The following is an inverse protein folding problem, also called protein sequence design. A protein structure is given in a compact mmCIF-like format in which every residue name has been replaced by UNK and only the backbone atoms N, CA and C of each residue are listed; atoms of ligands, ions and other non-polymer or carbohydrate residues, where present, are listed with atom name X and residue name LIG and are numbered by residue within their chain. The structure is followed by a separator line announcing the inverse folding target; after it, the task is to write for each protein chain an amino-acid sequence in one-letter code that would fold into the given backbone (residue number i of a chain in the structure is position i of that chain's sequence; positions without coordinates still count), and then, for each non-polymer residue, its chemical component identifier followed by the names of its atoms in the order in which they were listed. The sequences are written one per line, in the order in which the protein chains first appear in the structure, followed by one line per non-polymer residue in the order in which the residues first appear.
data_IF_707330311310
#
_entry.id   IF_707330311310
#
_cell.length_a   1.000
_cell.length_b   1.000
_cell.length_c   1.000
_cell.angle_alpha   90.00
_cell.angle_beta   90.00
_cell.angle_gamma   90.00
#
_symmetry.space_group_name_H-M   'P 1'
#
loop_
_entity.id
_entity.type
_entity.pdbx_description
1 polymer ?
#
# COMPACT_ATOMS: atom_id res chain seq x y z
N UNK A 1 14.54 -10.58 13.09
CA UNK A 1 15.57 -9.27 12.58
C UNK A 1 16.43 -9.53 12.91
N UNK A 2 18.12 -9.45 12.39
CA UNK A 2 19.11 -9.36 12.84
C UNK A 2 19.40 -7.95 13.47
N UNK A 3 19.63 -7.32 14.48
CA UNK A 3 20.08 -6.33 15.07
C UNK A 3 21.08 -5.51 14.74
N UNK A 4 22.10 -6.58 13.83
CA UNK A 4 23.36 -5.86 13.41
C UNK A 4 23.09 -5.76 12.24
N UNK A 5 22.39 -6.07 11.24
CA UNK A 5 22.19 -6.03 10.25
C UNK A 5 21.39 -5.08 10.07
N UNK A 6 20.58 -4.72 10.97
CA UNK A 6 19.37 -3.74 10.20
C UNK A 6 19.71 -2.21 10.92
N UNK A 7 21.68 -2.07 11.87
CA UNK A 7 22.04 -0.81 12.17
C UNK A 7 22.80 -0.46 11.01
N UNK A 8 23.37 -1.72 10.41
CA UNK A 8 24.42 -1.70 9.35
C UNK A 8 23.63 -1.20 7.90
N UNK A 9 22.06 -1.23 7.78
CA UNK A 9 21.39 -1.03 6.56
C UNK A 9 21.81 0.70 7.12
N UNK A 10 20.91 1.05 8.12
CA UNK A 10 20.59 2.22 8.49
C UNK A 10 22.17 3.25 8.50
N UNK A 11 22.97 2.82 8.70
CA UNK A 11 24.13 3.20 8.60
C UNK A 11 24.59 3.90 7.11
N UNK A 12 24.27 2.65 6.05
CA UNK A 12 24.29 2.81 4.33
C UNK A 12 23.42 3.94 3.89
N UNK A 13 21.89 4.04 4.52
CA UNK A 13 21.38 4.77 4.30
C UNK A 13 21.29 5.99 4.71
N UNK A 14 22.10 6.14 6.07
CA UNK A 14 21.94 7.54 6.11
C UNK A 14 22.46 8.77 5.50
N UNK A 15 23.29 8.49 4.70
CA UNK A 15 23.95 9.34 3.68
C UNK A 15 23.04 9.80 2.32
N UNK A 16 21.90 8.96 2.47
CA UNK A 16 20.30 9.17 1.51
C UNK A 16 19.86 9.62 2.08
N UNK A 17 18.64 10.39 0.92
CA UNK A 17 17.52 11.09 1.24
C UNK A 17 16.68 10.23 1.35
N UNK A 18 16.70 8.60 1.56
CA UNK A 18 15.47 7.59 1.20
C UNK A 18 14.91 7.28 3.21
N UNK A 19 15.67 7.10 4.15
CA UNK A 19 15.21 7.42 5.24
C UNK A 19 14.33 8.62 5.87
N UNK A 20 14.43 9.62 5.11
CA UNK A 20 13.70 10.78 5.71
C UNK A 20 12.45 10.67 4.49
N UNK A 21 12.49 10.10 2.95
CA UNK A 21 11.43 10.29 2.80
C UNK A 21 10.21 9.22 3.07
N UNK A 22 10.75 7.86 3.42
CA UNK A 22 10.20 7.32 3.22
C UNK A 22 9.62 7.19 4.95
N UNK A 23 9.78 7.52 6.04
CA UNK A 23 9.18 8.47 7.04
C UNK A 23 8.25 9.69 6.59
N UNK A 24 8.51 10.46 5.99
CA UNK A 24 7.42 11.31 5.25
C UNK A 24 6.91 10.62 4.11
N UNK A 25 6.71 9.56 3.74
CA UNK A 25 5.40 8.93 2.96
C UNK A 25 4.67 7.91 4.20
N UNK A 26 5.45 7.64 5.01
CA UNK A 26 4.64 6.51 5.77
C UNK A 26 3.55 7.74 6.55
N UNK A 27 4.10 8.76 7.17
CA UNK A 27 3.34 9.95 8.40
C UNK A 27 2.37 10.48 6.97
N UNK A 28 2.32 10.75 6.43
CA UNK A 28 1.40 10.89 5.10
C UNK A 28 0.53 10.00 4.91
N UNK A 29 0.81 8.95 4.45
CA UNK A 29 -0.25 7.75 3.83
C UNK A 29 -0.89 7.31 5.69
N UNK A 30 -0.34 7.43 6.73
CA UNK A 30 -1.00 6.70 7.80
C UNK A 30 -1.85 8.22 8.62
N UNK A 31 -1.65 9.80 8.05
CA UNK A 31 -2.65 10.96 8.54
C UNK A 31 -4.03 10.63 7.10
N UNK A 32 -3.69 10.12 5.89
CA UNK A 32 -4.25 9.96 5.22
C UNK A 32 -5.32 9.19 5.16
N UNK A 33 -5.57 7.83 5.64
CA UNK A 33 -6.27 6.84 5.92
C UNK A 33 -6.99 6.92 7.69
N UNK A 34 -6.32 7.80 8.28
CA UNK A 34 -6.94 7.62 9.52
C UNK A 34 -7.92 8.54 9.14
N UNK A 35 -8.13 9.93 8.82
CA UNK A 35 -8.80 10.81 8.55
C UNK A 35 -10.09 10.17 7.86
N UNK A 36 -9.78 9.49 6.15
CA UNK A 36 -11.06 8.49 5.60
C UNK A 36 -11.68 6.98 6.23
N UNK A 37 -11.07 6.88 7.41
CA UNK A 37 -11.61 5.65 8.11
C UNK A 37 -11.15 4.30 7.05
N UNK A 38 -10.08 4.16 6.28
CA UNK A 38 -9.93 3.39 5.29
C UNK A 38 -10.16 3.59 3.72
N UNK A 39 -10.50 2.81 3.18
CA UNK A 39 -10.58 2.59 1.78
C UNK A 39 -9.48 3.05 0.77
N UNK A 40 -7.79 2.67 1.08
CA UNK A 40 -6.82 2.90 0.69
C UNK A 40 -7.07 2.29 -0.83
N UNK A 41 -7.23 2.84 -1.86
CA UNK A 41 -6.71 2.55 -3.06
C UNK A 41 -5.21 2.72 -3.68
N UNK A 42 -4.71 2.13 -3.82
CA UNK A 42 -3.05 1.14 -4.69
C UNK A 42 -3.26 0.88 -6.25
N UNK A 43 -3.38 2.02 -6.95
CA UNK A 43 -3.17 2.05 -8.59
C UNK A 43 -1.96 1.87 -9.45
N UNK A 44 -1.60 1.19 -9.98
CA UNK A 44 -0.21 1.27 -10.87
C UNK A 44 -0.35 1.79 -12.12
N UNK A 45 0.79 1.89 -12.69
CA UNK A 45 0.71 2.18 -14.60
C UNK A 45 0.45 0.92 -14.99
N UNK A 46 -0.16 1.09 -16.26
CA UNK A 46 -0.29 -0.08 -16.89
C UNK A 46 0.89 -1.47 -17.16
N UNK A 47 2.22 -0.76 -17.01
CA UNK A 47 3.60 -1.54 -17.23
C UNK A 47 3.84 -1.67 -15.33
N UNK A 48 3.38 -1.21 -14.68
CA UNK A 48 3.88 -1.19 -13.12
C UNK A 48 2.65 -1.75 -11.90
N UNK A 49 1.96 -2.97 -12.06
CA UNK A 49 1.90 -2.40 -10.90
C UNK A 49 2.03 -3.41 -9.63
N UNK A 50 1.44 -2.31 -8.03
CA UNK A 50 2.31 -2.16 -7.18
C UNK A 50 2.11 -3.31 -5.88
N UNK A 51 2.11 -4.43 -6.28
CA UNK A 51 1.75 -5.95 -5.58
C UNK A 51 2.47 -5.90 -4.34
N UNK A 52 3.72 -5.77 -4.74
CA UNK A 52 4.86 -5.72 -3.56
C UNK A 52 4.27 -4.55 -2.55
N UNK A 53 4.32 -3.65 -2.81
CA UNK A 53 3.73 -2.30 -1.79
C UNK A 53 2.22 -2.67 -1.45
N UNK A 54 1.45 -3.41 -1.59
CA UNK A 54 0.34 -3.66 -1.29
C UNK A 54 0.51 -4.78 -0.34
N UNK A 55 1.03 -5.67 -0.41
CA UNK A 55 1.92 -7.14 0.58
C UNK A 55 2.08 -6.40 1.75
N UNK A 56 3.27 -5.60 1.84
CA UNK A 56 3.93 -5.00 2.57
C UNK A 56 3.11 -3.86 3.80
N UNK A 57 1.66 -3.14 3.37
CA UNK A 57 1.00 -2.56 3.51
C UNK A 57 -0.07 -3.48 4.29
N UNK A 58 -0.24 -4.41 3.87
CA UNK A 58 -0.73 -5.75 4.71
C UNK A 58 -0.60 -6.55 6.13
N UNK A 59 1.16 -6.04 5.91
CA UNK A 59 1.77 -7.08 7.29
C UNK A 59 2.08 -5.19 7.96
N UNK A 60 2.05 -3.61 7.51
CA UNK A 60 2.14 -2.89 8.12
C UNK A 60 0.91 -3.00 8.69
N UNK A 61 -0.12 -2.78 8.03
CA UNK A 61 -1.62 -2.78 8.91
C UNK A 61 -1.95 -3.49 9.92
N UNK A 62 -1.52 -5.29 9.83
CA UNK A 62 -1.63 -5.86 11.20
C UNK A 62 -0.18 -5.69 12.29
N UNK A 63 1.13 -5.44 11.80
CA UNK A 63 1.74 -4.93 12.77
C UNK A 63 1.53 -3.65 13.72
N UNK A 64 1.49 -2.76 12.95
CA UNK A 64 0.89 -1.45 13.67
C UNK A 64 -0.64 -1.17 14.27
N UNK A 65 -1.51 -2.26 13.93
CA UNK A 65 -2.82 -2.31 14.77
C UNK A 65 -3.31 -1.07 13.75
N UNK A 66 -3.25 -0.61 13.02
CA UNK A 66 -3.86 0.11 11.87
C UNK A 66 -4.55 -0.05 10.61
N UNK A 67 -5.58 -1.12 11.01
CA UNK A 67 -6.46 -1.82 9.49
C UNK A 67 -6.31 -0.90 8.06
N UNK A 68 -6.65 0.42 8.67
CA UNK A 68 -7.15 1.34 7.15
C UNK A 68 -5.83 1.23 6.08
N UNK A 69 -4.55 0.64 6.37
CA UNK A 69 -3.65 0.84 5.91
C UNK A 69 -3.51 -0.32 4.74
N UNK A 70 -4.41 -1.19 5.22
CA UNK A 70 -4.68 -2.82 4.48
C UNK A 70 -5.12 -2.04 2.74
N UNK A 71 -4.67 -1.61 1.83
CA UNK A 71 -5.29 -1.38 0.31
C UNK A 71 -5.88 -2.37 -0.20
N UNK A 72 -6.91 -1.76 -1.07
CA UNK A 72 -7.07 -2.82 -2.02
C UNK A 72 -6.64 -2.55 -3.37
N UNK A 73 -5.80 -3.56 -3.87
CA UNK A 73 -4.69 -3.38 -4.89
C UNK A 73 -5.80 -3.61 -6.62
N UNK A 74 -5.69 -2.72 -7.12
CA UNK A 74 -6.56 -2.28 -8.28
C UNK A 74 -5.49 -2.47 -9.63
N UNK A 75 -5.71 -3.44 -10.42
CA UNK A 75 -5.20 -4.11 -11.17
C UNK A 75 -5.32 -3.56 -12.93
N UNK A 76 -4.26 -3.85 -14.05
CA UNK A 76 -5.21 -3.25 -14.88
C UNK A 76 -5.36 -4.61 -15.83
N UNK A 77 -5.03 -6.05 -15.49
CA UNK A 77 -5.40 -7.10 -16.05
C UNK A 77 -6.14 -8.36 -15.15
N UNK A 78 -6.62 -7.48 -13.90
CA UNK A 78 -7.45 -8.07 -13.10
C UNK A 78 -8.35 -9.37 -14.01
N UNK A 79 -8.43 -10.04 -13.79
CA UNK A 79 -9.63 -11.27 -14.51
C UNK A 79 -10.52 -11.85 -13.12
N UNK A 80 -11.78 -12.24 -13.43
CA UNK A 80 -12.70 -12.54 -12.89
C UNK A 80 -12.49 -13.91 -12.28
N UNK A 81 -11.99 -14.66 -12.40
CA UNK A 81 -11.59 -16.02 -11.78
C UNK A 81 -9.99 -15.76 -10.69
N UNK A 82 -9.49 -14.31 -10.71
CA UNK A 82 -8.27 -14.40 -9.96
C UNK A 82 -8.82 -14.21 -8.54
N UNK A 83 -8.50 -14.34 -7.22
CA UNK A 83 -7.71 -14.25 -5.65
C UNK A 83 -9.07 -12.97 -5.98
N UNK A 84 -10.26 -13.03 -5.14
CA UNK A 84 -10.76 -11.94 -4.39
C UNK A 84 -10.20 -10.42 -4.43
N UNK A 85 -8.96 -10.82 -3.44
CA UNK A 85 -7.95 -9.44 -3.24
C UNK A 85 -7.03 -9.16 -4.44
N UNK A 86 -7.16 -10.02 -5.59
CA UNK A 86 -6.29 -9.74 -7.02
C UNK A 86 -7.68 -8.99 -8.33
N UNK A 87 -8.69 -9.47 -7.96
CA UNK A 87 -9.92 -9.20 -9.26
C UNK A 87 -9.97 -8.17 -8.91
N UNK A 88 -10.15 -7.24 -8.46
CA UNK A 88 -10.42 -5.69 -8.44
C UNK A 88 -9.24 -5.06 -9.52
N UNK A 89 -10.56 -4.88 -10.93
CA UNK A 89 -9.75 -3.81 -11.87
C UNK A 89 -10.39 -2.58 -12.49
N UNK A 90 -9.70 -1.86 -12.77
CA UNK A 90 -9.96 -0.58 -13.28
C UNK A 90 -11.23 -0.40 -13.95
N UNK A 91 -12.39 -1.44 -14.46
CA UNK A 91 -13.71 -1.42 -14.50
C UNK A 91 -14.43 -1.39 -13.58
N UNK A 92 -14.08 -2.07 -12.43
CA UNK A 92 -14.93 -1.64 -11.15
C UNK A 92 -14.76 -0.31 -10.40
N UNK A 93 -13.56 0.11 -10.78
CA UNK A 93 -13.15 2.12 -10.29
C UNK A 93 -14.09 2.51 -11.37
N UNK A 94 -13.98 2.20 -12.76
CA UNK A 94 -14.98 3.22 -13.24
C UNK A 94 -16.46 2.85 -13.26
N UNK A 95 -16.89 1.87 -12.49
CA UNK A 95 -18.59 1.29 -12.40
C UNK A 95 -19.24 1.72 -11.01
N UNK A 96 -17.93 2.39 -10.01
CA UNK A 96 -17.92 2.61 -8.57
C UNK A 96 -19.07 3.86 -8.57
N UNK A 97 -20.14 3.96 -7.93
CA UNK A 97 -21.02 5.10 -7.47
C UNK A 97 -21.01 6.18 -5.89
N UNK A 98 -21.34 7.07 -6.02
CA UNK A 98 -21.15 8.02 -4.84
C UNK A 98 -21.57 6.75 -3.72
N UNK A 99 -20.45 7.16 -3.02
CA UNK A 99 -20.81 6.43 -1.24
C UNK A 99 -20.52 4.94 -1.13
N UNK A 100 -20.06 3.76 -2.12
CA UNK A 100 -19.66 2.92 -3.14
C UNK A 100 -18.40 3.03 -2.35
N UNK A 101 -17.75 1.97 -1.58
CA UNK A 101 -15.81 1.37 -1.86
C UNK A 101 -15.91 0.09 -2.44
N UNK A 102 -14.42 0.50 -2.28
CA UNK A 102 -13.99 -0.83 -3.27
C UNK A 102 -13.39 -1.92 -1.96
#
# INVERSE_FOLDING_TARGET
MDAVRVALLREVLAGTQWPAATRRFAGTLRSSVAAHGGGLLLVGGPDYEPWHLAAHLVDEAAWSGTPELSPTLVRHAARPDDPAHLAVGLGRLAAARRGETL
#
